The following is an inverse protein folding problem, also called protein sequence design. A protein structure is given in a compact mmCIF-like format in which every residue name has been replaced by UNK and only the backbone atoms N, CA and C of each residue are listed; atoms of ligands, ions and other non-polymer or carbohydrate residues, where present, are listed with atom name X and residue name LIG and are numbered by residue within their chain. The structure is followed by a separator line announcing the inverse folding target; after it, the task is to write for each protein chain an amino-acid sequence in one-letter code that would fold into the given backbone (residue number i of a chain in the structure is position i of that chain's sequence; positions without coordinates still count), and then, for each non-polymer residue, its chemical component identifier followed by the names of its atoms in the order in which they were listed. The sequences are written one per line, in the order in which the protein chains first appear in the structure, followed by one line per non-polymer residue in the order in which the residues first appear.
data_IF_854158759420
#
_entry.id   IF_854158759420
#
_cell.length_a   1.000
_cell.length_b   1.000
_cell.length_c   1.000
_cell.angle_alpha   90.00
_cell.angle_beta   90.00
_cell.angle_gamma   90.00
#
_symmetry.space_group_name_H-M   'P 1'
#
loop_
_entity.id
_entity.type
_entity.pdbx_description
1 polymer ?
#
# COMPACT_ATOMS: atom_id res chain seq x y z
N UNK A 1 11.10 1.67 -19.89
CA UNK A 1 10.23 0.22 -20.01
C UNK A 1 9.00 0.40 -20.51
N UNK A 2 8.15 -0.24 -21.11
CA UNK A 2 6.75 0.31 -21.33
C UNK A 2 6.22 -0.80 -20.64
N UNK A 3 5.00 -0.15 -19.99
CA UNK A 3 4.29 -1.52 -19.21
C UNK A 3 2.78 -1.49 -19.38
N UNK A 4 2.90 -2.44 -20.11
CA UNK A 4 1.53 -2.81 -20.32
C UNK A 4 0.02 -3.18 -19.85
N UNK A 5 -0.94 -2.65 -19.51
CA UNK A 5 -1.56 -3.25 -18.31
C UNK A 5 -2.86 -3.35 -19.51
N UNK A 6 -3.50 -5.13 -18.87
CA UNK A 6 -5.05 -4.66 -19.31
C UNK A 6 -6.29 -4.25 -18.48
N UNK A 7 -7.10 -3.30 -18.89
CA UNK A 7 -7.52 -2.94 -17.87
C UNK A 7 -8.99 -3.16 -18.79
N UNK A 8 -10.03 -2.99 -17.56
CA UNK A 8 -11.38 -2.83 -17.89
C UNK A 8 -12.02 -1.38 -17.93
N UNK A 9 -12.84 -1.57 -18.54
CA UNK A 9 -13.73 -0.01 -19.27
C UNK A 9 -13.91 0.70 -17.62
N UNK A 10 -13.96 -0.13 -16.01
CA UNK A 10 -14.29 0.92 -15.10
C UNK A 10 -13.15 1.16 -14.96
N UNK A 11 -11.85 0.71 -14.82
CA UNK A 11 -10.64 0.69 -14.34
C UNK A 11 -9.80 1.72 -15.49
N UNK A 12 -10.43 1.56 -16.45
CA UNK A 12 -9.90 2.62 -17.59
C UNK A 12 -10.21 4.31 -17.18
N UNK A 13 -11.95 4.22 -17.10
CA UNK A 13 -12.36 5.21 -16.31
C UNK A 13 -12.12 5.92 -15.37
N UNK A 14 -11.99 5.45 -13.93
CA UNK A 14 -10.61 5.67 -13.18
C UNK A 14 -9.53 6.59 -13.52
N UNK A 15 -8.70 5.59 -13.91
CA UNK A 15 -7.34 6.23 -14.42
C UNK A 15 -7.78 7.28 -14.91
N UNK A 16 -8.61 7.49 -15.88
CA UNK A 16 -8.50 8.82 -16.64
C UNK A 16 -9.08 9.66 -15.69
N UNK A 17 -10.07 9.70 -14.57
CA UNK A 17 -10.39 10.51 -13.77
C UNK A 17 -9.49 11.34 -13.39
N UNK A 18 -8.50 10.61 -12.80
CA UNK A 18 -7.55 10.73 -11.85
C UNK A 18 -6.58 11.24 -12.73
N UNK A 19 -6.19 11.12 -13.74
CA UNK A 19 -5.07 11.62 -14.69
C UNK A 19 -5.62 13.25 -14.96
N UNK A 20 -7.00 13.64 -15.06
CA UNK A 20 -7.50 14.43 -15.32
C UNK A 20 -7.46 15.65 -14.46
N UNK A 21 -7.35 15.21 -13.10
CA UNK A 21 -7.53 16.08 -11.86
C UNK A 21 -6.00 16.09 -11.58
N UNK A 22 -5.03 15.30 -11.62
CA UNK A 22 -3.57 15.74 -10.99
C UNK A 22 -2.93 16.00 -12.36
N UNK A 23 -3.47 16.52 -13.78
CA UNK A 23 -2.61 16.64 -14.61
C UNK A 23 -1.39 16.01 -15.16
N UNK A 24 -2.10 14.86 -14.99
CA UNK A 24 -0.79 13.79 -15.10
C UNK A 24 -0.85 12.47 -16.53
N UNK A 25 -0.62 12.02 -16.98
CA UNK A 25 -0.97 10.57 -17.98
C UNK A 25 -1.16 9.49 -17.01
N UNK A 26 -2.61 8.90 -17.88
CA UNK A 26 -2.94 7.73 -17.20
C UNK A 26 -1.98 6.62 -16.54
N UNK A 27 -0.64 6.52 -17.40
CA UNK A 27 0.56 5.89 -17.21
C UNK A 27 1.67 6.05 -16.29
N UNK A 28 1.56 7.62 -16.07
CA UNK A 28 2.14 7.85 -14.66
C UNK A 28 1.09 7.92 -13.48
N UNK A 29 -0.33 7.90 -13.50
CA UNK A 29 -0.99 7.45 -12.44
C UNK A 29 -1.10 6.40 -11.87
N UNK A 30 -0.99 5.24 -12.83
CA UNK A 30 -0.91 4.19 -12.88
C UNK A 30 0.32 3.56 -12.28
N UNK A 31 1.34 4.00 -12.31
CA UNK A 31 2.52 3.52 -11.95
C UNK A 31 2.96 3.76 -10.84
N UNK A 32 2.58 5.46 -9.92
CA UNK A 32 2.34 5.83 -8.77
C UNK A 32 1.54 5.01 -8.01
N UNK A 33 0.37 4.48 -8.56
CA UNK A 33 -0.65 3.79 -7.47
C UNK A 33 -0.27 2.50 -7.32
N UNK A 34 0.84 1.88 -7.92
CA UNK A 34 1.28 0.88 -7.56
C UNK A 34 2.68 1.42 -6.97
N UNK A 35 3.40 1.93 -6.59
CA UNK A 35 4.61 2.87 -6.26
C UNK A 35 3.73 2.64 -4.64
N UNK A 36 2.48 3.53 -4.14
CA UNK A 36 1.96 4.33 -3.57
C UNK A 36 1.46 2.46 -2.78
N UNK A 37 1.15 1.35 -2.96
CA UNK A 37 0.71 0.30 -2.88
C UNK A 37 1.45 -0.85 -2.40
N UNK A 38 2.81 -0.34 -2.89
CA UNK A 38 3.79 -1.35 -2.56
C UNK A 38 4.31 -0.91 -1.26
N UNK A 39 4.61 0.33 -0.93
CA UNK A 39 5.04 0.99 0.08
C UNK A 39 3.86 1.20 1.45
N UNK A 40 2.51 1.20 1.09
CA UNK A 40 2.07 0.92 2.34
C UNK A 40 1.90 -0.46 2.61
N UNK A 41 2.48 -1.51 1.71
CA UNK A 41 2.01 -2.97 1.91
C UNK A 41 3.59 -3.32 2.85
N UNK A 42 4.80 -2.21 2.66
CA UNK A 42 5.96 -2.30 3.33
C UNK A 42 5.87 -1.82 4.77
N UNK A 43 5.43 -0.43 4.79
CA UNK A 43 5.02 -0.14 5.89
C UNK A 43 3.92 -0.89 7.31
N UNK A 44 2.88 -1.41 6.24
CA UNK A 44 2.18 -2.21 7.18
C UNK A 44 2.82 -3.81 7.87
N UNK A 45 3.47 -4.00 6.97
CA UNK A 45 4.64 -5.26 7.27
C UNK A 45 5.78 -5.02 8.57
N UNK A 46 6.34 -3.88 8.05
CA UNK A 46 7.38 -3.22 9.32
C UNK A 46 6.54 -3.03 10.36
N UNK A 47 5.41 -2.21 10.32
CA UNK A 47 4.58 -2.16 11.82
C UNK A 47 4.18 -3.61 12.30
N UNK A 48 3.73 -4.47 10.99
CA UNK A 48 3.60 -6.11 11.85
C UNK A 48 5.02 -6.75 12.34
N UNK A 49 6.01 -6.42 11.93
CA UNK A 49 7.27 -6.83 12.18
C UNK A 49 7.71 -6.71 13.67
N UNK A 50 7.22 -5.19 13.77
CA UNK A 50 7.83 -4.53 14.92
C UNK A 50 6.79 -5.16 15.76
N UNK A 51 5.30 -4.93 15.55
CA UNK A 51 4.54 -5.38 16.81
C UNK A 51 4.96 -6.68 17.52
N UNK A 52 5.15 -7.46 16.43
CA UNK A 52 5.74 -9.46 16.58
C UNK A 52 6.97 -9.12 17.64
N UNK A 53 8.09 -8.73 17.54
CA UNK A 53 8.99 -8.18 18.11
C UNK A 53 8.77 -7.81 19.76
N UNK A 54 8.32 -7.04 19.29
CA UNK A 54 7.56 -6.20 21.12
C UNK A 54 6.75 -7.58 21.53
N UNK A 55 5.96 -7.85 20.94
CA UNK A 55 4.94 -9.12 21.54
C UNK A 55 6.11 -10.41 22.24
N UNK A 56 7.05 -10.79 21.28
CA UNK A 56 7.74 -11.72 21.92
C UNK A 56 8.28 -11.26 22.91
N UNK A 57 9.27 -9.89 22.87
CA UNK A 57 10.15 -9.40 23.98
C UNK A 57 9.42 -9.54 25.06
N UNK A 58 8.56 -8.45 25.93
CA UNK A 58 7.37 -8.74 26.39
C UNK A 58 6.40 -8.60 27.02
N UNK A 59 6.31 -10.23 26.38
CA UNK A 59 4.98 -11.18 26.05
C UNK A 59 4.56 -11.61 27.98
N UNK A 60 5.58 -12.01 28.88
CA UNK A 60 5.29 -11.62 30.30
C UNK A 60 4.85 -10.07 30.84
N UNK A 61 5.31 -9.23 30.28
CA UNK A 61 4.66 -7.84 30.91
C UNK A 61 3.21 -7.83 30.72
N UNK A 62 3.45 -7.84 29.23
CA UNK A 62 1.84 -8.02 28.36
C UNK A 62 0.56 -8.62 29.10
N UNK A 63 1.36 -10.17 29.23
CA UNK A 63 0.52 -11.32 30.12
C UNK A 63 0.03 -10.86 31.55
N UNK A 64 0.89 -10.39 32.42
CA UNK A 64 0.53 -9.77 34.07
C UNK A 64 -0.69 -8.36 33.88
N UNK A 65 -0.51 -7.80 32.53
CA UNK A 65 -1.25 -6.53 32.05
C UNK A 65 -2.61 -6.73 31.65
N UNK A 66 -2.78 -7.71 31.42
CA UNK A 66 -4.16 -8.45 30.70
C UNK A 66 -4.38 -9.36 31.88
N UNK A 67 -3.83 -9.38 32.89
CA UNK A 67 -4.98 -9.55 34.17
C UNK A 67 -5.19 -8.46 34.94
#
# INVERSE_FOLDING_TARGET
MAMTLRLTEEETEILRRQAEREHRSMQEVARLAILERAESSDRDQHVRGLARVVKERHAELLARLAE
#
